data_IF_267762080280
#
_entry.id   IF_267762080280
#
_cell.length_a   1.000
_cell.length_b   1.000
_cell.length_c   1.000
_cell.angle_alpha   90.00
_cell.angle_beta   90.00
_cell.angle_gamma   90.00
#
_symmetry.space_group_name_H-M   'P 1'
#
loop_
_entity.id
_entity.type
_entity.pdbx_description
1 polymer ?
#
# COMPACT_ATOMS: atom_id res chain seq x y z
N UNK A 1 35.66 -8.83 18.87
CA UNK A 1 35.80 -9.98 17.55
C UNK A 1 34.90 -9.55 16.75
N UNK A 2 35.36 -8.42 16.00
CA UNK A 2 34.08 -8.13 14.40
C UNK A 2 34.55 -7.94 13.25
N UNK A 3 35.33 -8.92 12.58
CA UNK A 3 35.77 -8.83 11.30
C UNK A 3 35.59 -10.26 10.59
N UNK A 4 35.02 -11.41 11.54
CA UNK A 4 34.38 -12.25 10.33
C UNK A 4 33.11 -12.43 9.87
N UNK A 5 32.27 -11.30 10.47
CA UNK A 5 30.69 -11.50 10.47
C UNK A 5 30.12 -11.33 8.46
N UNK A 6 30.65 -10.65 8.00
CA UNK A 6 30.67 -9.91 6.90
C UNK A 6 30.64 -11.14 5.70
N UNK A 7 31.81 -11.64 5.59
CA UNK A 7 32.31 -12.65 4.78
C UNK A 7 31.51 -14.53 5.32
N UNK A 8 30.94 -14.65 6.54
CA UNK A 8 30.29 -15.81 6.59
C UNK A 8 28.96 -15.46 6.62
N UNK A 9 28.57 -14.36 6.41
CA UNK A 9 27.30 -13.32 5.55
C UNK A 9 26.94 -14.24 4.19
N UNK A 10 28.18 -13.36 3.40
CA UNK A 10 28.33 -13.67 2.14
C UNK A 10 28.51 -15.17 1.54
N UNK A 11 29.01 -16.19 2.25
CA UNK A 11 29.28 -17.46 2.01
C UNK A 11 27.36 -17.81 2.08
N UNK A 12 27.43 -17.61 3.23
CA UNK A 12 25.82 -17.93 3.80
C UNK A 12 24.96 -17.54 2.40
N UNK A 13 24.68 -16.73 1.12
CA UNK A 13 23.78 -16.16 0.32
C UNK A 13 24.55 -16.38 -0.86
N UNK A 14 25.84 -16.48 -0.73
CA UNK A 14 26.10 -17.03 -2.23
C UNK A 14 25.71 -17.91 -3.26
N UNK A 15 25.24 -19.14 -2.41
CA UNK A 15 24.20 -19.72 -3.55
C UNK A 15 22.71 -20.02 -3.61
N UNK A 16 22.21 -19.02 -3.66
CA UNK A 16 20.95 -19.04 -3.27
C UNK A 16 20.23 -18.50 -4.22
N UNK A 17 19.70 -19.39 -5.46
CA UNK A 17 19.35 -17.98 -6.31
C UNK A 17 18.22 -17.28 -6.02
N UNK A 18 17.31 -17.44 -5.15
CA UNK A 18 16.72 -16.08 -4.43
C UNK A 18 17.65 -14.92 -4.13
N UNK A 19 18.29 -14.42 -3.98
CA UNK A 19 19.55 -13.40 -3.34
C UNK A 19 19.75 -12.22 -4.19
N UNK A 20 19.69 -12.88 -5.33
CA UNK A 20 19.74 -11.97 -6.79
C UNK A 20 18.26 -12.00 -7.59
N UNK A 21 16.93 -12.53 -7.11
CA UNK A 21 16.08 -12.18 -7.38
C UNK A 21 15.30 -11.41 -6.39
N UNK A 22 15.21 -11.43 -5.22
CA UNK A 22 15.03 -10.48 -3.69
C UNK A 22 16.00 -9.01 -3.95
N UNK A 23 17.17 -8.99 -4.02
CA UNK A 23 18.13 -8.03 -4.59
C UNK A 23 17.21 -7.10 -5.92
N UNK A 24 17.62 -7.76 -6.91
CA UNK A 24 16.57 -7.22 -7.92
C UNK A 24 15.14 -6.47 -7.87
N UNK A 25 14.28 -7.52 -6.85
CA UNK A 25 13.18 -6.93 -6.64
C UNK A 25 13.11 -5.82 -5.73
N UNK A 26 14.18 -5.79 -4.93
CA UNK A 26 14.14 -4.27 -4.06
C UNK A 26 15.05 -2.80 -4.92
N UNK A 27 16.11 -3.64 -5.56
CA UNK A 27 16.36 -2.57 -6.35
C UNK A 27 15.07 -1.94 -7.38
N UNK A 28 14.48 -2.82 -8.18
CA UNK A 28 13.60 -2.24 -9.20
C UNK A 28 12.24 -2.31 -9.09
N UNK A 29 11.58 -2.73 -8.07
CA UNK A 29 10.39 -2.55 -7.73
C UNK A 29 9.62 -0.79 -7.46
N UNK A 30 10.75 0.14 -7.76
CA UNK A 30 9.42 1.37 -8.02
C UNK A 30 10.03 2.05 -9.70
N UNK A 31 10.67 0.84 -10.34
CA UNK A 31 10.62 0.89 -11.89
C UNK A 31 9.12 1.03 -12.58
N UNK A 32 8.43 1.80 -13.29
CA UNK A 32 7.30 1.65 -14.22
C UNK A 32 7.43 1.16 -15.27
N UNK A 33 6.82 0.66 -15.90
CA UNK A 33 6.71 -0.04 -17.30
C UNK A 33 6.55 1.18 -18.82
N UNK A 34 6.32 2.21 -18.21
CA UNK A 34 6.48 3.62 -19.19
C UNK A 34 8.18 4.63 -19.08
N UNK A 35 8.86 3.50 -18.23
CA UNK A 35 9.92 4.34 -18.17
C UNK A 35 9.97 5.50 -17.12
N UNK A 36 8.75 6.28 -16.36
CA UNK A 36 8.71 7.24 -15.57
C UNK A 36 9.27 6.95 -13.85
N UNK A 37 9.99 5.58 -13.83
CA UNK A 37 9.75 5.22 -12.89
C UNK A 37 11.84 5.32 -12.07
N UNK A 38 12.02 5.17 -11.25
CA UNK A 38 13.51 4.83 -10.63
C UNK A 38 13.72 3.92 -9.68
N UNK A 39 15.15 3.43 -9.95
CA UNK A 39 15.86 4.83 -9.92
C UNK A 39 17.14 4.74 -11.31
N UNK A 40 16.62 3.40 -12.71
CA UNK A 40 17.23 3.72 -13.49
C UNK A 40 16.11 4.00 -14.87
N UNK A 41 14.75 4.33 -14.40
CA UNK A 41 13.93 4.57 -15.58
C UNK A 41 13.86 3.31 -16.83
N UNK A 42 14.12 2.21 -16.27
CA UNK A 42 13.96 0.77 -17.19
C UNK A 42 12.28 0.74 -17.55
N UNK A 43 12.74 0.65 -18.67
CA UNK A 43 11.08 0.13 -19.68
C UNK A 43 10.69 -1.10 -19.64
N UNK A 44 9.18 -1.45 -19.93
CA UNK A 44 8.40 -3.00 -20.13
C UNK A 44 9.42 -4.15 -19.04
N UNK A 45 10.10 -4.67 -20.10
CA UNK A 45 10.58 -5.99 -20.13
C UNK A 45 11.97 -5.63 -19.50
N UNK A 46 12.71 -4.76 -19.58
CA UNK A 46 14.28 -4.34 -19.18
C UNK A 46 13.53 -4.15 -17.28
N UNK A 47 12.89 -4.04 -16.50
CA UNK A 47 12.22 -4.67 -15.57
C UNK A 47 12.46 -5.81 -15.02
N UNK A 48 13.28 -6.43 -14.09
CA UNK A 48 13.25 -7.60 -13.60
C UNK A 48 11.85 -7.90 -13.23
N UNK A 49 11.63 -9.14 -13.81
CA UNK A 49 10.15 -10.10 -13.14
C UNK A 49 9.82 -9.69 -12.29
N UNK A 50 10.78 -10.01 -11.28
CA UNK A 50 10.47 -10.45 -9.68
C UNK A 50 10.56 -9.01 -9.12
N UNK A 51 11.14 -7.79 -10.07
CA UNK A 51 10.47 -6.43 -9.29
C UNK A 51 8.85 -5.84 -9.88
N UNK A 52 8.73 -6.40 -10.86
CA UNK A 52 7.23 -6.35 -11.12
C UNK A 52 6.21 -6.77 -10.84
N UNK A 53 6.19 -8.06 -9.75
CA UNK A 53 5.27 -9.01 -9.09
C UNK A 53 5.81 -7.72 -7.79
N UNK A 54 6.70 -7.61 -7.66
CA UNK A 54 6.73 -6.97 -6.02
C UNK A 54 5.49 -5.49 -5.84
N UNK A 55 6.22 -4.90 -7.20
CA UNK A 55 5.70 -3.70 -7.42
C UNK A 55 3.77 -3.43 -7.43
N UNK A 56 3.14 -4.39 -8.29
CA UNK A 56 1.98 -4.76 -7.70
C UNK A 56 1.59 -5.08 -6.51
N UNK A 57 2.26 -6.03 -5.80
CA UNK A 57 1.97 -6.51 -4.61
C UNK A 57 2.08 -5.51 -3.61
N UNK A 58 3.11 -4.26 -3.44
CA UNK A 58 3.42 -3.24 -2.47
C UNK A 58 2.37 -2.31 -3.03
N UNK A 59 1.92 -1.82 -3.93
CA UNK A 59 0.56 -1.17 -4.53
C UNK A 59 -0.69 -1.66 -3.95
N UNK A 60 -1.60 -2.85 -4.28
CA UNK A 60 -2.07 -3.44 -3.71
C UNK A 60 -2.26 -3.18 -2.10
N UNK A 61 -1.13 -4.04 -1.28
CA UNK A 61 -0.94 -4.06 0.19
C UNK A 61 -1.34 -2.36 0.56
N UNK A 62 -0.23 -1.09 -0.08
CA UNK A 62 -0.54 0.25 0.58
C UNK A 62 -1.55 0.36 0.50
N UNK A 63 -2.29 0.08 -0.42
CA UNK A 63 -4.48 0.31 -1.35
C UNK A 63 -5.21 0.15 -0.14
N UNK A 64 -4.83 -0.96 0.40
CA UNK A 64 -6.11 -2.42 1.37
C UNK A 64 -5.24 -2.71 2.70
N UNK A 65 -3.88 -2.16 3.37
CA UNK A 65 -4.20 -2.28 4.26
C UNK A 65 -4.43 -0.73 4.99
N UNK A 66 -4.65 -0.91 6.73
CA UNK A 66 -5.28 0.54 7.39
C UNK A 66 -3.59 0.91 7.92
N UNK A 67 -2.68 1.83 7.20
CA UNK A 67 -1.80 2.46 7.87
C UNK A 67 -2.67 3.57 8.90
N UNK A 68 -2.29 3.71 9.95
CA UNK A 68 -3.10 4.19 11.15
C UNK A 68 -3.76 5.48 10.71
N UNK A 69 -4.31 6.22 10.09
CA UNK A 69 -4.73 7.46 9.34
C UNK A 69 -5.48 7.05 8.49
N UNK A 70 -6.21 6.07 7.41
CA UNK A 70 -6.63 5.42 6.80
C UNK A 70 -7.71 4.19 7.14
N UNK A 71 -8.80 4.28 6.77
CA UNK A 71 -9.54 3.32 6.44
C UNK A 71 -8.83 2.65 4.84
N UNK A 72 -9.28 1.31 5.11
CA UNK A 72 -8.42 0.66 3.88
C UNK A 72 -9.48 0.40 2.84
N UNK A 73 -9.11 1.01 1.09
CA UNK A 73 -9.58 0.87 0.05
C UNK A 73 -10.50 -0.49 -0.03
N UNK A 74 -12.08 -0.75 -0.13
CA UNK A 74 -12.32 -2.23 -0.65
C UNK A 74 -11.05 -2.76 -1.68
N UNK A 75 -11.02 -3.85 -1.30
CA UNK A 75 -10.23 -4.55 -2.55
C UNK A 75 -10.43 -4.34 -4.20
N UNK A 76 -12.27 -4.31 -4.21
CA UNK A 76 -12.13 -4.35 -5.68
C UNK A 76 -11.99 -2.65 -6.39
N UNK A 77 -11.92 -2.19 -5.44
CA UNK A 77 -11.57 -0.57 -5.79
C UNK A 77 -9.51 -0.51 -5.36
N UNK A 78 -9.06 -1.14 -4.92
CA UNK A 78 -7.41 -1.40 -5.06
C UNK A 78 -7.23 -2.17 -6.50
N UNK A 79 -7.77 -3.40 -7.07
CA UNK A 79 -8.16 -3.90 -8.35
C UNK A 79 -8.25 -3.04 -9.44
N UNK A 80 -9.20 -2.25 -9.54
CA UNK A 80 -9.79 -1.17 -10.54
C UNK A 80 -8.55 -0.27 -10.70
N UNK A 81 -7.98 0.54 -9.65
CA UNK A 81 -6.74 1.21 -9.83
C UNK A 81 -5.74 0.53 -10.42
N UNK A 82 -5.38 -0.90 -10.00
CA UNK A 82 -3.94 -1.31 -10.67
C UNK A 82 -4.55 -1.57 -12.08
N UNK A 83 -5.69 -2.27 -12.49
CA UNK A 83 -5.94 -2.14 -14.08
C UNK A 83 -6.21 -0.92 -14.76
N UNK A 84 -6.16 -0.29 -14.22
CA UNK A 84 -6.15 1.22 -15.02
C UNK A 84 -5.20 1.89 -15.11
N UNK A 85 -3.84 1.36 -14.22
CA UNK A 85 -2.40 1.53 -14.08
C UNK A 85 -1.84 0.84 -15.15
N UNK A 86 -1.99 -0.14 -15.49
CA UNK A 86 -1.91 -1.64 -16.19
C UNK A 86 -1.40 -0.52 -17.54
N UNK A 87 0.12 -1.64 -17.94
CA UNK A 87 0.80 -1.06 -18.89
C UNK A 87 1.53 0.54 -19.21
N UNK A 88 1.27 1.34 -17.67
CA UNK A 88 2.05 2.29 -17.79
C UNK A 88 2.79 2.04 -16.11
N UNK A 89 2.06 2.16 -15.56
CA UNK A 89 3.22 1.79 -13.85
C UNK A 89 3.50 0.48 -14.31
N UNK A 90 2.35 -0.50 -14.32
CA UNK A 90 2.38 -1.88 -13.33
C UNK A 90 2.48 -3.07 -15.15
N UNK A 91 2.74 -4.12 -15.07
CA UNK A 91 3.04 -4.95 -15.68
C UNK A 91 1.70 -5.56 -15.94
N UNK A 92 0.62 -5.48 -17.30
CA UNK A 92 -0.82 -6.21 -16.92
C UNK A 92 -0.26 -7.78 -16.89
N UNK A 93 0.56 -8.05 -16.83
CA UNK A 93 0.80 -9.45 -16.60
C UNK A 93 0.23 -9.70 -14.98
N UNK A 94 1.06 -8.84 -14.62
CA UNK A 94 1.23 -9.01 -12.95
C UNK A 94 0.32 -8.96 -12.50
N UNK A 95 -0.51 -7.55 -12.58
CA UNK A 95 -2.04 -7.07 -12.50
C UNK A 95 -2.97 -8.58 -12.47
N UNK A 96 -3.07 -8.87 -13.56
CA UNK A 96 -3.94 -10.63 -14.11
C UNK A 96 -3.38 -11.49 -13.13
N UNK A 97 -2.45 -11.74 -12.76
CA UNK A 97 -1.69 -12.86 -11.85
C UNK A 97 -2.18 -12.56 -10.63
N UNK A 98 -2.65 -10.99 -9.99
CA UNK A 98 -2.67 -10.85 -8.71
C UNK A 98 -4.42 -11.25 -8.59
N UNK A 99 -5.00 -10.66 -9.84
CA UNK A 99 -6.59 -10.58 -9.65
C UNK A 99 -6.45 -12.55 -9.46
N UNK A 100 -6.20 -13.06 -10.71
CA UNK A 100 -6.24 -14.56 -10.23
C UNK A 100 -5.80 -15.50 -8.80
N UNK A 101 -5.31 -14.92 -8.58
CA UNK A 101 -4.20 -15.45 -7.05
C UNK A 101 -5.58 -14.68 -6.26
N UNK A 102 -5.82 -13.86 -5.86
CA UNK A 102 -7.31 -13.63 -4.74
C UNK A 102 -8.39 -14.31 -5.31
N UNK A 103 -9.01 -14.33 -6.52
CA UNK A 103 -9.99 -15.27 -6.89
C UNK A 103 -9.98 -16.47 -5.93
N UNK A 104 -8.86 -17.29 -6.10
CA UNK A 104 -8.83 -18.57 -5.51
C UNK A 104 -8.56 -18.59 -3.93
N UNK A 105 -7.44 -17.61 -3.45
CA UNK A 105 -7.31 -17.99 -2.39
C UNK A 105 -8.08 -16.50 -1.31
N UNK A 106 -8.78 -15.71 -1.76
CA UNK A 106 -9.42 -14.57 -1.05
C UNK A 106 -8.56 -13.49 -0.62
N UNK A 107 -9.14 -12.36 -0.03
CA UNK A 107 -8.16 -11.48 0.64
C UNK A 107 -8.62 -11.23 2.14
N UNK A 108 -8.31 -11.62 3.03
CA UNK A 108 -8.08 -11.69 4.45
C UNK A 108 -7.09 -10.82 5.31
N UNK A 109 -7.46 -9.28 5.45
CA UNK A 109 -6.26 -8.54 6.48
C UNK A 109 -6.21 -8.70 7.77
N UNK A 110 -5.26 -9.76 7.95
CA UNK A 110 -4.64 -10.00 8.95
C UNK A 110 -4.38 -8.74 9.79
N UNK A 111 -5.00 -7.72 10.74
CA UNK A 111 -4.40 -6.56 11.83
C UNK A 111 -3.20 -7.52 12.41
N UNK A 112 -1.81 -7.15 12.17
CA UNK A 112 -1.24 -7.35 13.72
C UNK A 112 -1.52 -6.56 14.37
N UNK A 113 -2.19 -7.47 15.51
CA UNK A 113 -2.60 -6.58 16.86
C UNK A 113 -1.64 -5.46 16.99
N UNK A 114 -1.86 -4.37 18.21
CA UNK A 114 -3.05 -4.03 19.57
C UNK A 114 -3.21 -2.54 19.79
N UNK A 115 -4.28 -2.13 19.88
CA UNK A 115 -4.95 -1.43 21.19
C UNK A 115 -6.58 -1.37 20.72
N UNK A 116 -7.35 -1.61 21.46
CA UNK A 116 -8.40 -1.48 21.54
C UNK A 116 -9.47 -0.16 21.38
N UNK A 117 -10.33 -0.46 20.54
CA UNK A 117 -10.64 0.61 19.89
C UNK A 117 -11.83 1.30 21.00
N UNK A 118 -11.28 2.06 21.37
CA UNK A 118 -12.91 2.81 22.22
C UNK A 118 -13.87 3.12 21.31
N UNK A 119 -15.08 2.84 21.99
CA UNK A 119 -16.47 3.10 21.14
C UNK A 119 -16.35 4.91 21.61
N UNK A 120 -16.78 5.11 19.89
CA UNK A 120 -17.14 6.77 20.18
C UNK A 120 -18.69 6.36 19.86
N UNK A 121 -19.27 6.69 21.20
CA UNK A 121 -20.83 7.05 20.78
C UNK A 121 -21.13 8.31 20.04
N UNK A 122 -22.79 7.90 19.21
CA UNK A 122 -22.98 8.46 18.45
C UNK A 122 -23.31 9.72 18.88
N UNK A 123 -23.03 10.43 17.62
CA UNK A 123 -22.97 12.54 17.99
C UNK A 123 -24.35 12.63 18.57
N UNK A 124 -24.41 13.82 19.47
CA UNK A 124 -24.87 14.10 20.09
C UNK A 124 -25.67 15.14 18.88
N UNK A 125 -27.11 15.49 19.36
CA UNK A 125 -28.07 15.97 18.47
C UNK A 125 -27.92 17.52 18.32
N UNK A 126 -27.60 17.96 16.91
CA UNK A 126 -27.02 19.79 17.01
C UNK A 126 -27.83 20.48 17.80
N UNK A 127 -27.48 21.53 18.27
CA UNK A 127 -28.25 22.59 19.34
C UNK A 127 -28.80 23.57 18.31
N UNK A 128 -29.77 24.01 18.40
CA UNK A 128 -30.73 24.72 17.46
C UNK A 128 -29.94 26.55 17.89
N UNK A 129 -30.07 26.82 17.03
CA UNK A 129 -30.09 28.24 16.79
C UNK A 129 -31.29 29.25 17.57
N UNK A 130 -30.33 29.85 18.68
CA UNK A 130 -31.31 30.61 19.76
C UNK A 130 -31.83 31.74 18.56
N UNK A 131 -33.04 31.84 18.64
CA UNK A 131 -33.62 33.17 17.68
C UNK A 131 -34.42 34.16 18.88
N UNK A 132 -34.02 35.04 18.28
CA UNK A 132 -34.42 36.59 18.21
C UNK A 132 -34.88 36.95 19.47
N UNK A 133 -34.95 38.34 19.62
CA UNK A 133 -35.75 39.50 19.75
C UNK A 133 -36.12 40.10 21.30
N UNK A 134 -35.71 41.15 21.47
CA UNK A 134 -35.69 42.72 21.48
C UNK A 134 -36.68 43.10 23.01
N UNK A 135 -36.19 43.60 23.66
CA UNK A 135 -36.65 44.87 23.93
C UNK A 135 -37.66 45.39 25.38
N UNK A 136 -37.16 45.77 26.14
CA UNK A 136 -37.29 47.25 26.96
C UNK A 136 -36.57 48.29 28.21
N UNK A 137 -37.16 49.23 28.10
CA UNK A 137 -37.12 50.66 28.73
C UNK A 137 -37.22 50.79 29.95
N UNK A 138 -36.31 51.97 30.71
CA UNK A 138 -36.23 52.41 31.33
C UNK A 138 -35.26 52.92 33.00
N UNK A 139 -34.79 53.26 32.87
CA UNK A 139 -34.64 54.79 33.91
C UNK A 139 -34.56 54.61 34.96
N UNK A 140 -33.68 54.87 36.15
CA UNK A 140 -32.80 55.18 37.25
C UNK A 140 -31.82 56.05 37.79
#
# INVERSE_FOLDING_TARGET
MIELHPEYGHEMVRGIGFLGEARAAILHHHERMDGSGYPYGLVGHQIPEFARVVAVADAFDAMTSTRCYRRARPVAVALRELERCAGTQFDPRMVRALVRALERHGWQTSVTSDEAAVPVGPPGPPRSPETGASHQIRTG
#
